data_IF_413878464574
#
_entry.id   IF_413878464574
#
_cell.length_a   1.000
_cell.length_b   1.000
_cell.length_c   1.000
_cell.angle_alpha   90.00
_cell.angle_beta   90.00
_cell.angle_gamma   90.00
#
_symmetry.space_group_name_H-M   'P 1'
#
loop_
_entity.id
_entity.type
_entity.pdbx_description
1 polymer ?
#
# COMPACT_ATOMS: atom_id res chain seq x y z
N UNK A 1 11.34 -32.83 5.91
CA UNK A 1 11.24 -31.83 4.07
C UNK A 1 11.42 -30.11 4.69
N UNK A 2 12.62 -29.62 4.65
CA UNK A 2 12.65 -28.36 4.72
C UNK A 2 12.15 -27.59 3.52
N UNK A 3 10.59 -26.65 4.12
CA UNK A 3 10.38 -25.59 3.40
C UNK A 3 11.50 -24.77 3.15
N UNK A 4 12.31 -24.52 2.23
CA UNK A 4 13.06 -23.57 1.40
C UNK A 4 12.04 -22.02 1.41
N UNK A 5 11.90 -21.45 2.21
CA UNK A 5 10.85 -20.48 1.35
C UNK A 5 12.14 -18.94 1.14
N UNK A 6 12.48 -19.42 0.02
CA UNK A 6 13.28 -18.62 -1.10
C UNK A 6 12.85 -17.14 -0.78
N UNK A 7 13.94 -16.55 0.50
CA UNK A 7 14.08 -15.22 0.83
C UNK A 7 14.30 -14.52 -0.35
N UNK A 8 13.52 -13.74 -1.43
CA UNK A 8 14.12 -12.85 -2.12
C UNK A 8 15.29 -12.14 -1.99
N UNK A 9 16.47 -12.13 -2.19
CA UNK A 9 17.30 -11.27 -2.04
C UNK A 9 17.22 -9.54 -2.37
N UNK A 10 16.81 -8.64 -1.27
CA UNK A 10 16.24 -7.78 -1.74
C UNK A 10 17.65 -6.79 -3.12
N UNK A 11 17.00 -5.79 -4.13
CA UNK A 11 17.45 -5.22 -4.92
C UNK A 11 17.85 -3.46 -4.93
N UNK A 12 18.82 -3.65 -4.59
CA UNK A 12 19.57 -2.22 -4.49
C UNK A 12 20.01 -1.42 -5.98
N UNK A 13 19.43 -0.53 -6.14
CA UNK A 13 19.70 0.59 -7.32
C UNK A 13 21.05 1.50 -7.11
N UNK A 14 22.13 1.02 -7.72
CA UNK A 14 22.96 2.20 -7.40
C UNK A 14 23.01 3.42 -8.91
N UNK A 15 22.82 4.22 -8.64
CA UNK A 15 23.19 5.43 -9.78
C UNK A 15 23.75 6.93 -9.27
N UNK A 16 25.06 6.17 -10.08
CA UNK A 16 26.33 7.57 -10.04
C UNK A 16 26.68 7.44 -11.75
N UNK A 17 27.17 8.65 -11.81
CA UNK A 17 27.99 8.82 -13.20
C UNK A 17 29.53 8.09 -12.90
N UNK A 18 29.97 7.95 -11.83
CA UNK A 18 31.16 7.61 -11.46
C UNK A 18 31.28 6.46 -11.80
N UNK A 19 32.07 5.41 -12.66
CA UNK A 19 32.13 3.66 -12.35
C UNK A 19 33.20 3.28 -11.19
N UNK A 20 33.85 4.25 -10.60
CA UNK A 20 34.31 3.94 -8.88
C UNK A 20 33.22 4.08 -8.26
N UNK A 21 32.58 4.85 -7.82
CA UNK A 21 31.39 4.42 -7.17
C UNK A 21 30.72 3.46 -7.18
N UNK A 22 30.50 3.43 -8.35
CA UNK A 22 29.29 2.06 -8.50
C UNK A 22 30.08 0.72 -8.48
N UNK A 23 31.50 0.64 -8.30
CA UNK A 23 32.26 -0.69 -8.27
C UNK A 23 32.73 -0.45 -6.34
N UNK A 24 32.66 -0.08 -6.12
CA UNK A 24 32.75 0.25 -4.52
C UNK A 24 31.49 -0.33 -3.75
N UNK A 25 30.09 0.55 -4.28
CA UNK A 25 28.84 0.23 -3.87
C UNK A 25 28.92 -0.96 -3.86
N UNK A 26 29.04 -1.73 -5.19
CA UNK A 26 28.47 -2.93 -5.61
C UNK A 26 29.43 -3.94 -4.76
N UNK A 27 30.89 -3.74 -4.55
CA UNK A 27 31.54 -4.45 -4.17
C UNK A 27 31.09 -4.32 -2.39
N UNK A 28 30.68 -3.21 -1.76
CA UNK A 28 30.50 -3.05 -0.66
C UNK A 28 28.73 -4.00 -0.50
N UNK A 29 27.91 -3.48 -1.23
CA UNK A 29 26.80 -4.52 -0.83
C UNK A 29 25.98 -5.47 -1.65
N UNK A 30 27.12 -6.19 -2.51
CA UNK A 30 26.74 -7.10 -3.30
C UNK A 30 26.83 -8.51 -2.55
N UNK A 31 27.09 -8.55 -1.32
CA UNK A 31 27.60 -10.01 -0.63
C UNK A 31 26.00 -10.42 -0.12
N UNK A 32 25.23 -9.11 0.06
CA UNK A 32 23.95 -9.23 1.15
C UNK A 32 22.27 -8.73 0.18
N UNK A 33 23.08 -8.08 -0.89
CA UNK A 33 22.00 -7.34 -2.18
C UNK A 33 21.80 -8.03 -3.29
N UNK A 34 20.90 -8.12 -4.04
CA UNK A 34 21.20 -7.90 -5.50
C UNK A 34 21.07 -6.52 -6.04
N UNK A 35 21.86 -6.00 -6.88
CA UNK A 35 22.78 -4.71 -7.47
C UNK A 35 21.79 -4.56 -8.90
N UNK A 36 21.21 -3.61 -9.31
CA UNK A 36 21.25 -3.15 -10.57
C UNK A 36 21.99 -1.90 -10.61
N UNK A 37 22.65 -1.45 -11.88
CA UNK A 37 23.58 0.01 -11.53
C UNK A 37 22.98 0.96 -12.85
N UNK A 38 23.00 2.25 -12.46
CA UNK A 38 22.51 3.06 -13.44
C UNK A 38 24.03 4.19 -13.48
N UNK A 39 24.03 4.59 -14.28
CA UNK A 39 25.09 5.94 -14.52
C UNK A 39 24.32 6.74 -15.86
N UNK A 40 23.16 6.80 -15.20
CA UNK A 40 22.66 8.23 -15.66
C UNK A 40 21.20 8.43 -14.98
N UNK A 41 20.66 9.72 -14.68
CA UNK A 41 19.15 9.73 -14.27
C UNK A 41 18.43 8.65 -14.81
N UNK A 42 18.46 9.50 -16.46
CA UNK A 42 17.52 8.59 -17.23
C UNK A 42 17.04 6.96 -17.01
N UNK A 43 18.28 6.41 -17.03
CA UNK A 43 18.44 5.00 -16.58
C UNK A 43 17.91 4.83 -15.44
N UNK A 44 18.20 5.19 -14.12
CA UNK A 44 17.64 5.44 -12.69
C UNK A 44 16.00 5.36 -13.12
N UNK A 45 15.73 6.14 -13.59
CA UNK A 45 14.31 6.62 -13.91
C UNK A 45 13.62 4.72 -14.38
N UNK A 46 14.19 4.32 -15.36
CA UNK A 46 14.04 3.42 -16.64
C UNK A 46 13.91 2.13 -15.74
N UNK A 47 15.19 1.95 -14.81
CA UNK A 47 15.22 0.82 -13.61
C UNK A 47 14.34 0.80 -12.65
N UNK A 48 13.72 2.00 -12.18
CA UNK A 48 12.98 2.19 -10.94
C UNK A 48 11.10 2.20 -11.52
N UNK A 49 11.32 2.17 -12.55
CA UNK A 49 9.39 2.16 -13.08
C UNK A 49 9.54 0.18 -14.29
N UNK A 50 10.54 -0.27 -13.99
CA UNK A 50 10.76 -1.86 -14.85
C UNK A 50 9.29 -2.30 -13.53
N UNK A 51 8.99 -3.66 -14.65
CA UNK A 51 8.20 -4.34 -13.78
C UNK A 51 9.09 -5.05 -12.56
N UNK A 52 10.29 -5.36 -12.44
CA UNK A 52 11.26 -5.28 -11.27
C UNK A 52 11.82 -4.09 -10.60
N UNK A 53 11.28 -2.96 -9.97
CA UNK A 53 11.45 -2.02 -9.25
C UNK A 53 12.61 -2.24 -7.92
N UNK A 54 13.88 -1.87 -7.90
CA UNK A 54 14.45 -2.12 -6.72
C UNK A 54 14.10 -1.83 -5.45
N UNK A 55 14.11 -2.02 -4.39
CA UNK A 55 13.70 -1.81 -2.69
C UNK A 55 13.97 -0.77 -2.27
N UNK A 56 15.50 -0.50 -2.91
CA UNK A 56 16.24 0.33 -2.07
C UNK A 56 17.03 1.26 -3.42
N UNK A 57 17.10 2.60 -3.57
CA UNK A 57 18.02 3.29 -4.73
C UNK A 57 19.37 3.99 -3.67
N UNK A 58 20.24 3.93 -3.96
CA UNK A 58 21.48 4.92 -3.73
C UNK A 58 21.30 5.77 -5.21
N UNK A 59 21.32 7.34 -4.52
CA UNK A 59 21.16 8.33 -6.15
C UNK A 59 22.30 9.60 -5.42
N UNK A 60 23.26 9.31 -6.55
CA UNK A 60 23.41 10.32 -6.94
C UNK A 60 23.09 11.75 -7.36
N UNK A 61 23.51 12.61 -6.56
CA UNK A 61 23.00 13.84 -6.91
C UNK A 61 23.55 14.61 -8.35
N UNK A 62 24.24 14.54 -8.21
CA UNK A 62 25.36 15.35 -9.45
C UNK A 62 25.57 14.34 -10.61
N UNK A 63 24.65 14.24 -11.59
CA UNK A 63 24.81 13.12 -12.72
C UNK A 63 24.26 14.12 -13.91
N UNK A 64 25.11 13.55 -15.08
CA UNK A 64 24.69 14.38 -16.15
C UNK A 64 23.60 14.09 -16.86
N UNK A 65 22.72 15.19 -17.67
CA UNK A 65 21.33 15.21 -18.25
C UNK A 65 20.19 15.53 -16.83
N UNK A 66 20.42 14.52 -16.35
CA UNK A 66 19.40 14.67 -15.47
C UNK A 66 19.76 14.30 -13.92
N UNK A 67 19.49 15.52 -12.94
CA UNK A 67 20.05 15.61 -11.45
C UNK A 67 19.32 14.13 -10.78
N UNK A 68 19.78 14.17 -9.76
CA UNK A 68 20.00 13.24 -8.68
C UNK A 68 18.12 13.68 -8.24
N UNK A 69 17.98 14.91 -8.03
CA UNK A 69 16.82 15.74 -6.98
C UNK A 69 16.08 15.28 -8.06
N UNK A 70 15.94 15.96 -9.52
CA UNK A 70 14.72 15.43 -10.36
C UNK A 70 14.81 14.19 -10.49
N UNK A 71 15.41 12.96 -10.55
CA UNK A 71 15.08 11.55 -10.89
C UNK A 71 14.18 11.38 -9.34
N UNK A 72 14.89 12.14 -8.07
CA UNK A 72 13.93 11.65 -6.69
C UNK A 72 12.49 12.20 -6.95
N UNK A 73 12.10 13.38 -7.51
CA UNK A 73 10.98 13.87 -7.59
C UNK A 73 9.99 13.42 -8.43
N UNK A 74 10.50 12.78 -9.63
CA UNK A 74 9.82 12.19 -10.43
C UNK A 74 9.20 10.57 -10.08
N UNK A 75 10.31 10.27 -9.34
CA UNK A 75 10.27 8.87 -8.29
C UNK A 75 9.06 8.88 -7.46
N UNK A 76 8.91 10.03 -6.53
CA UNK A 76 8.01 10.57 -5.68
C UNK A 76 6.88 10.98 -5.96
N UNK A 77 6.81 11.19 -7.03
CA UNK A 77 5.32 12.05 -7.68
C UNK A 77 4.72 10.83 -8.35
N UNK A 78 5.26 9.65 -8.51
CA UNK A 78 4.12 8.69 -8.63
C UNK A 78 4.11 8.06 -7.74
N UNK A 79 2.43 7.70 -7.68
CA UNK A 79 1.66 6.80 -6.59
C UNK A 79 2.52 5.33 -6.45
N UNK A 80 2.68 4.68 -7.15
CA UNK A 80 3.15 2.63 -7.21
C UNK A 80 4.86 3.34 -6.74
N UNK A 81 5.50 3.90 -7.00
CA UNK A 81 6.61 3.88 -6.51
C UNK A 81 7.65 5.23 -6.00
N UNK A 82 6.58 5.66 -5.40
CA UNK A 82 6.58 6.76 -4.27
C UNK A 82 7.13 6.42 -2.68
N UNK A 83 6.75 5.40 -2.69
CA UNK A 83 7.28 4.20 -1.43
C UNK A 83 9.03 3.92 -1.67
N UNK A 84 9.71 3.87 -2.68
CA UNK A 84 10.84 3.42 -2.80
C UNK A 84 11.85 4.20 -1.97
N UNK A 85 12.52 3.67 -1.18
CA UNK A 85 13.18 4.94 -0.24
C UNK A 85 14.48 4.84 -1.24
N UNK A 86 14.69 6.39 -1.20
CA UNK A 86 15.69 6.65 -1.74
C UNK A 86 17.06 7.54 -1.21
N UNK A 87 18.33 6.56 -1.05
CA UNK A 87 19.41 7.63 0.34
C UNK A 87 20.11 8.45 -1.46
N UNK A 88 20.35 9.72 -0.76
CA UNK A 88 21.39 10.54 -1.75
C UNK A 88 22.87 10.14 -1.01
N UNK A 89 23.34 9.98 -2.31
CA UNK A 89 25.43 9.67 -2.28
C UNK A 89 25.85 11.03 -2.85
N UNK A 90 26.23 11.95 -1.68
CA UNK A 90 26.89 12.83 -2.50
C UNK A 90 28.13 13.77 -2.25
N UNK A 91 28.73 14.82 -2.57
CA UNK A 91 29.83 15.59 -2.40
C UNK A 91 29.74 16.34 -1.63
N UNK A 92 28.47 17.04 -1.60
CA UNK A 92 28.07 18.49 -0.77
C UNK A 92 27.59 18.14 0.20
N UNK A 93 27.97 19.07 1.39
CA UNK A 93 27.66 19.01 2.44
C UNK A 93 27.46 19.96 3.47
N UNK A 94 26.37 21.01 2.60
CA UNK A 94 25.93 21.84 3.21
C UNK A 94 24.37 21.65 3.51
N UNK A 95 23.90 22.30 4.70
CA UNK A 95 22.87 22.15 5.52
C UNK A 95 21.68 22.21 4.62
N UNK A 96 21.46 23.21 3.91
CA UNK A 96 20.85 23.58 2.77
C UNK A 96 20.25 22.41 1.69
N UNK A 97 21.37 21.88 1.20
CA UNK A 97 21.07 20.74 0.58
C UNK A 97 20.93 19.67 0.98
N UNK A 98 21.34 18.84 2.05
CA UNK A 98 20.76 18.12 3.05
C UNK A 98 19.28 18.19 2.85
N UNK A 99 18.52 19.58 3.44
CA UNK A 99 17.15 20.13 3.89
C UNK A 99 16.40 19.85 2.51
N UNK A 100 16.91 19.98 1.42
CA UNK A 100 16.21 19.77 0.13
C UNK A 100 16.19 18.76 -0.25
N UNK A 101 17.17 17.85 -0.01
CA UNK A 101 16.84 16.42 -0.41
C UNK A 101 15.67 15.87 0.25
N UNK A 102 15.65 15.86 1.70
CA UNK A 102 15.22 15.24 2.66
C UNK A 102 13.72 16.30 2.25
N UNK A 103 13.33 17.22 1.87
CA UNK A 103 12.05 18.39 1.36
C UNK A 103 11.79 17.60 0.46
N UNK A 104 11.98 16.83 -0.92
CA UNK A 104 12.24 15.98 -2.30
C UNK A 104 11.33 14.68 -1.81
N UNK A 105 11.59 13.97 -0.50
CA UNK A 105 11.28 12.53 -0.57
C UNK A 105 12.20 11.97 -0.22
N UNK A 106 13.59 12.24 -0.15
CA UNK A 106 14.68 11.29 -0.02
C UNK A 106 14.72 11.14 1.85
N UNK A 107 14.96 9.71 1.93
CA UNK A 107 14.52 9.44 3.38
C UNK A 107 16.13 9.36 4.09
N UNK A 108 17.38 9.79 3.16
CA UNK A 108 18.66 9.76 4.11
C UNK A 108 19.64 10.33 2.80
N UNK A 109 20.85 10.52 3.38
CA UNK A 109 21.99 11.34 2.44
C UNK A 109 23.18 9.97 3.45
N UNK A 110 24.11 10.02 2.31
CA UNK A 110 25.49 9.46 2.28
C UNK A 110 26.58 10.49 1.69
N UNK A 111 27.50 11.20 2.44
CA UNK A 111 28.56 11.90 1.85
C UNK A 111 29.56 11.22 1.33
N UNK A 112 30.38 11.57 0.46
CA UNK A 112 31.36 11.20 -0.22
C UNK A 112 32.81 11.88 0.40
N UNK A 113 33.55 11.17 1.08
CA UNK A 113 34.26 10.16 0.88
C UNK A 113 33.09 8.97 0.97
N UNK A 114 32.69 7.77 0.27
CA UNK A 114 31.88 6.68 1.24
C UNK A 114 32.52 6.11 1.66
N UNK A 115 32.04 5.90 3.14
CA UNK A 115 32.44 5.08 4.27
C UNK A 115 31.65 3.33 4.02
N UNK A 116 31.91 2.30 3.86
CA UNK A 116 31.58 1.46 3.60
C UNK A 116 30.53 0.69 4.63
N UNK A 117 31.35 0.57 6.09
CA UNK A 117 30.38 0.54 7.15
C UNK A 117 28.84 1.01 7.38
N UNK A 118 29.15 2.82 7.11
CA UNK A 118 28.08 3.17 7.18
C UNK A 118 26.80 3.34 6.21
N UNK A 119 27.45 3.18 5.20
CA UNK A 119 26.73 2.70 3.55
C UNK A 119 25.72 1.53 4.47
N UNK A 120 26.41 0.55 4.21
CA UNK A 120 25.55 -1.07 4.89
C UNK A 120 24.67 -0.91 6.32
N UNK A 121 24.77 -0.07 6.82
CA UNK A 121 24.27 0.48 8.31
C UNK A 121 23.17 1.20 7.92
N UNK A 122 23.33 1.99 6.75
CA UNK A 122 21.95 3.01 6.67
C UNK A 122 21.00 2.25 5.67
N UNK A 123 21.84 1.23 4.50
CA UNK A 123 21.10 -0.02 3.57
C UNK A 123 20.18 0.11 4.52
N UNK A 124 20.40 -1.01 5.66
CA UNK A 124 20.38 -2.02 6.39
C UNK A 124 18.94 -1.70 7.05
N UNK A 125 19.18 -0.27 7.77
CA UNK A 125 18.36 0.20 8.44
C UNK A 125 16.71 0.46 7.44
N UNK A 126 16.87 1.30 5.97
CA UNK A 126 16.30 1.92 5.56
C UNK A 126 15.03 0.85 4.88
N UNK A 127 16.15 -0.40 4.27
CA UNK A 127 15.43 -1.60 3.74
C UNK A 127 14.18 -2.36 5.31
N UNK A 128 14.58 -2.27 6.24
CA UNK A 128 14.17 -3.15 7.52
C UNK A 128 13.00 -2.46 7.51
N UNK A 129 13.12 -0.63 7.64
CA UNK A 129 11.98 0.40 7.63
C UNK A 129 10.64 -0.02 6.36
N UNK A 130 11.08 -0.13 4.90
CA UNK A 130 10.55 -0.20 4.17
C UNK A 130 9.63 -1.21 4.19
N UNK A 131 10.39 -2.73 4.13
CA UNK A 131 9.54 -4.19 4.47
C UNK A 131 9.03 -3.90 5.64
N UNK A 132 9.13 -3.49 6.90
CA UNK A 132 8.02 -2.90 7.98
C UNK A 132 6.72 -2.68 7.57
N UNK A 133 7.01 -1.13 7.34
CA UNK A 133 6.11 -0.64 6.38
C UNK A 133 4.76 -1.48 5.31
N UNK A 134 5.32 -2.03 4.60
CA UNK A 134 5.16 -2.51 3.52
C UNK A 134 3.62 -3.60 4.13
N UNK A 135 4.54 -4.77 5.43
CA UNK A 135 4.04 -5.32 6.02
C UNK A 135 2.79 -5.01 7.05
N UNK A 136 2.77 -4.21 7.85
CA UNK A 136 2.13 -3.05 8.28
C UNK A 136 0.67 -2.70 7.38
N UNK A 137 1.11 -1.92 6.43
CA UNK A 137 -0.07 -2.07 4.83
C UNK A 137 -1.37 -2.96 4.56
N UNK A 138 -0.48 -4.34 4.36
CA UNK A 138 -1.17 -5.54 4.28
C UNK A 138 -1.76 -6.07 5.08
N UNK A 139 -1.29 -6.16 6.29
CA UNK A 139 -2.27 -6.51 7.26
C UNK A 139 -3.27 -5.58 7.68
N UNK A 140 -3.20 -3.61 7.75
CA UNK A 140 -4.45 -3.36 7.43
C UNK A 140 -5.29 -3.45 6.39
N UNK A 141 -4.51 -3.34 5.27
CA UNK A 141 -5.61 -3.95 4.23
C UNK A 141 -6.61 -5.53 4.63
N UNK A 142 -5.59 -6.24 4.93
CA UNK A 142 -6.71 -7.62 5.12
C UNK A 142 -7.46 -7.45 6.35
N UNK A 143 -7.04 -6.92 7.64
CA UNK A 143 -8.20 -6.41 8.77
C UNK A 143 -9.48 -5.47 8.14
N UNK A 144 -8.88 -4.45 7.39
CA UNK A 144 -10.26 -4.04 7.06
C UNK A 144 -11.22 -4.81 6.03
N UNK A 145 -10.75 -5.71 4.97
CA UNK A 145 -11.12 -6.90 4.33
C UNK A 145 -12.06 -7.56 5.34
N UNK A 146 -11.30 -7.92 6.32
CA UNK A 146 -11.91 -9.03 6.92
C UNK A 146 -13.24 -8.43 8.28
N UNK A 147 -13.19 -7.43 8.90
CA UNK A 147 -14.01 -6.46 9.36
C UNK A 147 -14.79 -5.91 8.70
N UNK A 148 -15.21 -5.60 7.12
CA UNK A 148 -16.18 -5.72 5.96
C UNK A 148 -16.83 -6.78 5.95
N UNK A 149 -16.54 -7.97 5.96
CA UNK A 149 -16.95 -9.22 5.57
C UNK A 149 -17.72 -9.61 7.02
N UNK A 150 -17.09 -9.25 7.97
CA UNK A 150 -17.73 -9.56 9.02
C UNK A 150 -18.98 -8.76 9.29
N UNK A 151 -18.98 -7.42 9.13
CA UNK A 151 -20.04 -6.82 9.43
C UNK A 151 -20.75 -7.02 8.75
N UNK A 152 -20.83 -7.33 7.38
CA UNK A 152 -22.18 -7.60 6.22
C UNK A 152 -22.83 -9.28 6.75
N UNK A 153 -21.62 -9.85 7.23
CA UNK A 153 -22.37 -11.24 7.98
C UNK A 153 -23.55 -10.91 9.46
N UNK A 154 -22.80 -10.00 9.68
CA UNK A 154 -23.85 -9.58 10.91
C UNK A 154 -24.65 -9.13 10.64
N UNK A 155 -25.03 -8.15 9.99
CA UNK A 155 -26.03 -7.57 9.14
C UNK A 155 -27.07 -9.00 8.76
N UNK A 156 -26.51 -9.44 7.72
CA UNK A 156 -27.09 -10.34 7.19
C UNK A 156 -28.09 -11.47 7.64
N UNK A 157 -27.17 -11.99 9.30
CA UNK A 157 -27.85 -12.91 10.31
C UNK A 157 -28.90 -12.26 10.84
N UNK A 158 -29.05 -10.84 11.22
CA UNK A 158 -30.11 -10.37 12.29
C UNK A 158 -31.26 -10.05 11.04
N UNK A 159 -31.30 -9.57 9.93
CA UNK A 159 -32.24 -9.85 8.96
C UNK A 159 -32.61 -10.58 8.90
N UNK A 160 -31.88 -12.15 8.60
CA UNK A 160 -32.84 -13.41 8.67
C UNK A 160 -33.46 -13.56 10.10
N UNK A 161 -32.72 -13.32 11.42
CA UNK A 161 -33.46 -13.55 12.58
C UNK A 161 -34.63 -12.85 12.66
N UNK A 162 -34.82 -11.51 11.81
CA UNK A 162 -36.03 -10.86 12.16
C UNK A 162 -37.06 -11.90 10.87
N UNK A 163 -36.96 -12.53 9.83
CA UNK A 163 -37.47 -13.38 9.27
C UNK A 163 -38.39 -14.06 9.67
N UNK A 164 -37.46 -14.65 10.35
CA UNK A 164 -37.86 -16.10 10.59
C UNK A 164 -39.46 -15.97 11.76
N UNK A 165 -39.23 -15.04 12.15
CA UNK A 165 -40.59 -14.65 13.56
C UNK A 165 -41.67 -14.38 12.71
N UNK A 166 -41.51 -14.07 10.90
CA UNK A 166 -43.01 -13.62 10.20
C UNK A 166 -43.37 -14.78 9.44
N UNK A 167 -42.80 -15.99 10.08
CA UNK A 167 -42.76 -17.47 8.63
C UNK A 167 -42.37 -17.25 6.95
N UNK A 168 -41.49 -15.94 6.52
CA UNK A 168 -41.20 -16.27 5.81
C UNK A 168 -39.50 -16.88 5.65
N UNK A 169 -39.43 -17.00 4.36
CA UNK A 169 -38.74 -18.07 3.68
C UNK A 169 -37.35 -17.52 4.10
N UNK A 170 -36.29 -16.79 4.72
CA UNK A 170 -35.06 -16.23 4.69
C UNK A 170 -34.46 -15.49 3.73
N UNK A 171 -35.01 -15.87 2.03
CA UNK A 171 -34.20 -15.17 1.02
C UNK A 171 -35.15 -14.01 0.71
N UNK A 172 -36.06 -13.66 1.52
CA UNK A 172 -36.85 -11.92 1.47
C UNK A 172 -35.64 -10.72 1.57
N UNK A 173 -35.01 -11.17 2.56
CA UNK A 173 -33.78 -9.77 2.63
C UNK A 173 -32.80 -10.13 1.85
N UNK A 174 -32.35 -11.44 1.15
CA UNK A 174 -32.14 -10.80 0.45
C UNK A 174 -32.00 -10.09 -1.33
N UNK A 175 -34.19 -10.50 -1.34
CA UNK A 175 -34.33 -9.52 -2.57
C UNK A 175 -34.46 -8.18 -2.51
N UNK A 176 -34.78 -8.09 -1.32
CA UNK A 176 -35.06 -6.67 -0.55
C UNK A 176 -33.94 -6.13 -1.09
N UNK A 177 -32.75 -6.50 -0.72
CA UNK A 177 -31.36 -5.29 -0.49
C UNK A 177 -30.88 -5.36 -2.10
N UNK A 178 -31.36 -6.31 -2.88
CA UNK A 178 -30.84 -6.41 -4.58
C UNK A 178 -32.11 -5.06 -5.29
N UNK A 179 -33.69 -5.14 -4.80
CA UNK A 179 -34.60 -4.25 -5.38
C UNK A 179 -33.80 -2.65 -4.83
N UNK A 180 -33.94 -2.44 -3.65
CA UNK A 180 -33.53 -1.70 -3.06
C UNK A 180 -32.36 -1.05 -3.79
N UNK A 181 -31.10 -1.65 -4.02
CA UNK A 181 -30.03 -0.98 -4.92
C UNK A 181 -30.55 -0.76 -6.51
N UNK A 182 -31.69 -1.43 -7.30
CA UNK A 182 -32.07 -1.32 -8.38
C UNK A 182 -32.65 -0.44 -8.06
N UNK A 183 -33.60 0.00 -7.42
CA UNK A 183 -34.35 1.50 -7.37
C UNK A 183 -33.57 2.55 -7.29
N UNK A 184 -32.44 2.42 -6.62
CA UNK A 184 -31.77 3.25 -5.63
C UNK A 184 -30.83 3.70 -7.13
N UNK A 185 -30.32 2.98 -7.88
CA UNK A 185 -29.62 3.14 -9.41
C UNK A 185 -30.61 3.66 -10.37
N UNK A 186 -31.92 3.61 -10.01
CA UNK A 186 -32.60 4.32 -11.38
C UNK A 186 -33.00 5.82 -10.79
N UNK A 187 -33.35 5.69 -9.45
CA UNK A 187 -33.31 7.10 -9.00
C UNK A 187 -31.95 8.08 -8.80
N UNK A 188 -30.74 7.59 -9.39
CA UNK A 188 -29.26 8.09 -9.47
C UNK A 188 -28.81 8.72 -7.99
N UNK A 189 -28.38 7.35 -7.36
CA UNK A 189 -28.09 7.94 -6.34
C UNK A 189 -26.36 7.71 -6.55
N UNK A 190 -25.65 8.25 -5.90
CA UNK A 190 -24.08 7.55 -6.33
C UNK A 190 -23.59 6.10 -5.80
N UNK A 191 -22.63 5.97 -6.52
CA UNK A 191 -22.12 4.43 -5.57
C UNK A 191 -21.93 4.26 -4.14
N UNK A 192 -21.41 4.60 -3.23
CA UNK A 192 -21.01 4.88 -2.11
C UNK A 192 -22.99 4.84 -1.10
N UNK A 193 -23.59 5.82 -1.92
CA UNK A 193 -25.22 5.30 -0.56
C UNK A 193 -25.94 4.14 -1.72
N UNK A 194 -25.75 3.80 -3.13
CA UNK A 194 -25.76 2.37 -3.34
C UNK A 194 -25.18 1.09 -2.92
N UNK A 195 -24.31 1.29 -2.39
CA UNK A 195 -23.28 -0.11 -1.33
C UNK A 195 -24.00 0.68 -0.13
N UNK A 196 -24.31 1.39 0.30
CA UNK A 196 -24.88 1.55 2.05
C UNK A 196 -26.45 0.94 1.65
N UNK A 197 -27.33 1.33 1.06
CA UNK A 197 -28.70 0.84 0.72
C UNK A 197 -28.95 0.03 0.37
N UNK A 198 -27.71 -0.72 -0.18
CA UNK A 198 -27.67 -2.61 -0.28
C UNK A 198 -27.80 -3.57 1.02
N UNK A 199 -26.43 -2.43 1.98
CA UNK A 199 -26.11 -3.38 3.10
C UNK A 199 -27.30 -3.11 4.20
N UNK A 200 -27.89 -1.99 4.22
CA UNK A 200 -28.85 -1.69 5.37
C UNK A 200 -29.86 -2.21 5.04
N UNK A 201 -30.59 -2.22 3.68
CA UNK A 201 -31.81 -2.78 3.19
C UNK A 201 -32.61 -4.22 4.10
N UNK A 202 -31.35 -5.14 4.19
CA UNK A 202 -31.57 -6.38 4.92
C UNK A 202 -31.81 -6.39 6.69
N UNK A 203 -32.11 -4.77 7.08
CA UNK A 203 -32.32 -4.55 8.56
C UNK A 203 -33.75 -3.56 8.39
N UNK A 204 -34.38 -3.88 7.45
CA UNK A 204 -35.44 -3.12 7.14
C UNK A 204 -36.56 -3.28 8.30
N UNK A 205 -36.41 -4.73 8.80
CA UNK A 205 -37.70 -5.28 9.65
C UNK A 205 -37.16 -5.57 10.80
N UNK A 206 -35.68 -5.05 11.36
CA UNK A 206 -34.85 -5.60 12.63
C UNK A 206 -35.82 -5.02 13.73
N UNK A 207 -36.32 -4.37 13.82
CA UNK A 207 -37.81 -3.74 14.80
C UNK A 207 -38.47 -5.24 15.29
N UNK A 208 -38.60 -5.36 14.16
CA UNK A 208 -39.31 -7.04 15.19
C UNK A 208 -39.19 -7.69 15.95
N UNK A 209 -37.68 -7.83 16.13
CA UNK A 209 -36.86 -8.88 16.99
C UNK A 209 -37.62 -8.17 18.33
N UNK A 210 -38.35 -6.72 19.13
CA UNK A 210 -38.72 -6.04 19.97
C UNK A 210 -39.66 -6.71 20.05
N UNK A 211 -40.92 -6.92 19.45
CA UNK A 211 -42.18 -6.71 19.26
C UNK A 211 -42.60 -8.66 20.08
N UNK A 212 -44.02 -8.19 20.92
CA UNK A 212 -44.33 -9.24 21.28
C UNK A 212 -44.79 -10.41 20.52
N UNK A 213 -44.78 -11.41 20.38
CA UNK A 213 -45.55 -12.32 19.52
C UNK A 213 -46.95 -12.18 19.75
N UNK A 214 -47.93 -11.98 20.42
CA UNK A 214 -49.08 -11.54 20.88
C UNK A 214 -49.78 -10.32 19.97
N UNK A 215 -48.47 -9.34 19.29
CA UNK A 215 -48.79 -8.20 18.69
C UNK A 215 -48.33 -8.60 17.51
N UNK A 216 -46.85 -9.06 17.10
CA UNK A 216 -46.42 -9.46 15.76
C UNK A 216 -47.40 -10.67 15.26
N UNK A 217 -48.03 -11.42 15.47
CA UNK A 217 -48.87 -12.36 15.27
C UNK A 217 -50.18 -12.69 15.03
N UNK A 218 -50.64 -11.56 15.66
CA UNK A 218 -52.23 -10.94 15.78
C UNK A 218 -53.09 -11.31 14.68
N UNK A 219 -54.06 -12.63 14.63
CA UNK A 219 -54.77 -12.47 13.12
C UNK A 219 -55.28 -11.21 12.75
N UNK A 220 -55.44 -10.73 11.24
CA UNK A 220 -56.03 -9.72 11.31
C UNK A 220 -57.44 -9.76 11.37
N UNK A 221 -58.18 -8.69 11.18
CA UNK A 221 -59.50 -8.32 11.37
C UNK A 221 -59.58 -8.55 10.03
#
# INVERSE_FOLDING_TARGET
>A
MSLSTGIRRPTILVADDSPQNIELLSRVLGQDYRIKVATSGEKALQIAYSDEPPDLILLDIMMPDLSGHEVCRRIKSNPDRRRIPIIFVTAMSTIEDESLGLAIGAVDYITKPINPPLVQARVRTHLALYDQSRELERMVAQRTSELVATRQQIVRRLGRAAEFRDNDSGNHVIRISHFARLIGQQAGLGPEALQLLFQTAALHDVGKLGIPDEILLKPGL
#
